data_IF_141562291363
#
_entry.id   IF_141562291363
#
_cell.length_a   1.000
_cell.length_b   1.000
_cell.length_c   1.000
_cell.angle_alpha   90.00
_cell.angle_beta   90.00
_cell.angle_gamma   90.00
#
_symmetry.space_group_name_H-M   'P 1'
#
loop_
_entity.id
_entity.type
_entity.pdbx_description
1 polymer ?
#
# COMPACT_ATOMS: atom_id res chain seq x y z
N UNK A 1 -0.93 3.14 15.37
CA UNK A 1 0.48 2.03 15.40
C UNK A 1 1.33 2.98 15.33
N UNK A 2 2.65 2.33 16.16
CA UNK A 2 3.70 2.95 16.48
C UNK A 2 4.99 3.13 15.56
N UNK A 3 4.83 2.22 14.33
CA UNK A 3 5.49 1.68 13.23
C UNK A 3 4.63 2.74 11.88
N UNK A 4 5.44 2.33 10.71
CA UNK A 4 4.54 3.11 9.62
C UNK A 4 3.18 1.85 9.11
N UNK A 5 1.94 2.79 9.39
CA UNK A 5 0.72 1.83 8.83
C UNK A 5 1.41 1.71 7.19
N UNK A 6 0.87 0.22 7.09
CA UNK A 6 0.81 -0.07 5.22
C UNK A 6 -0.33 0.59 5.08
N UNK A 7 -0.43 0.51 3.45
CA UNK A 7 -1.39 1.28 2.97
C UNK A 7 -3.24 -0.21 3.44
N UNK A 8 -2.28 -1.63 3.37
CA UNK A 8 -3.75 -2.18 3.53
C UNK A 8 -4.24 -1.68 5.35
N UNK A 9 -3.09 -2.05 6.27
CA UNK A 9 -3.79 -0.84 7.76
C UNK A 9 -4.34 0.27 7.58
N UNK A 10 -4.15 1.20 6.71
CA UNK A 10 -5.11 2.31 6.79
C UNK A 10 -6.39 1.91 5.84
N UNK A 11 -6.13 1.18 4.56
CA UNK A 11 -7.77 1.16 4.37
C UNK A 11 -8.86 -0.38 5.37
N UNK A 12 -7.90 -1.10 6.04
CA UNK A 12 -8.35 -1.93 7.13
C UNK A 12 -9.31 -0.71 8.03
N UNK A 13 -8.63 0.17 8.68
CA UNK A 13 -8.90 1.17 9.16
C UNK A 13 -10.19 2.07 9.39
N UNK A 14 -10.22 2.48 7.62
CA UNK A 14 -11.06 3.35 7.38
C UNK A 14 -12.33 2.04 7.33
N UNK A 15 -12.54 1.06 6.81
CA UNK A 15 -13.14 0.08 6.81
C UNK A 15 -14.56 -0.34 8.48
N UNK A 16 -13.29 -0.60 9.34
CA UNK A 16 -13.30 -1.10 10.60
C UNK A 16 -14.15 0.86 10.99
N UNK A 17 -13.71 1.91 11.15
CA UNK A 17 -14.13 3.29 11.35
C UNK A 17 -15.83 3.33 10.51
N UNK A 18 -15.43 2.58 9.16
CA UNK A 18 -17.18 2.94 8.49
C UNK A 18 -18.08 2.70 9.39
N UNK A 19 -18.21 1.15 9.59
CA UNK A 19 -18.55 0.20 10.30
C UNK A 19 -18.99 0.24 11.91
N UNK A 20 -18.12 0.93 12.72
CA UNK A 20 -18.63 1.31 13.83
C UNK A 20 -18.64 2.43 14.39
N UNK A 21 -18.31 3.56 13.08
CA UNK A 21 -18.66 5.16 13.80
C UNK A 21 -19.20 5.53 12.91
N UNK A 22 -19.31 5.01 11.64
CA UNK A 22 -20.26 6.13 10.76
C UNK A 22 -21.75 5.43 10.63
N UNK A 23 -21.63 3.70 10.19
CA UNK A 23 -23.06 3.30 10.12
C UNK A 23 -24.26 3.18 11.57
N UNK A 24 -23.86 3.40 12.37
CA UNK A 24 -24.89 3.40 13.79
C UNK A 24 -25.70 4.64 13.79
N UNK A 25 -24.81 5.36 13.03
CA UNK A 25 -25.58 6.79 13.31
C UNK A 25 -26.53 7.28 11.64
N UNK A 26 -26.48 6.21 10.92
CA UNK A 26 -27.17 6.53 9.52
C UNK A 26 -28.74 5.78 9.63
N UNK A 27 -29.65 6.86 9.44
CA UNK A 27 -31.03 6.90 10.17
C UNK A 27 -31.66 6.12 8.43
N UNK A 28 -31.10 6.53 7.46
CA UNK A 28 -31.77 6.20 5.86
C UNK A 28 -31.47 5.21 5.57
N UNK A 29 -31.88 4.08 4.89
CA UNK A 29 -31.96 2.47 4.39
C UNK A 29 -31.39 3.28 3.19
N UNK A 30 -30.76 4.04 2.35
CA UNK A 30 -30.27 4.51 1.21
C UNK A 30 -28.64 4.73 1.15
N UNK A 31 -28.59 5.38 2.62
CA UNK A 31 -27.32 5.86 3.41
C UNK A 31 -26.50 4.81 4.05
N UNK A 32 -27.13 3.68 4.58
CA UNK A 32 -26.91 2.29 5.01
C UNK A 32 -26.25 1.67 3.58
N UNK A 33 -27.02 1.22 3.00
CA UNK A 33 -26.66 0.75 1.71
C UNK A 33 -25.45 1.04 0.82
N UNK A 34 -25.33 2.64 0.56
CA UNK A 34 -24.38 3.29 0.25
C UNK A 34 -22.78 2.97 0.63
N UNK A 35 -23.01 3.22 2.05
CA UNK A 35 -21.89 2.68 3.13
C UNK A 35 -21.73 0.98 3.27
N UNK A 36 -22.40 0.83 3.13
CA UNK A 36 -21.97 -1.40 2.48
C UNK A 36 -21.32 -1.26 1.30
N UNK A 37 -21.80 -0.78 0.42
CA UNK A 37 -21.07 -0.75 -0.79
C UNK A 37 -19.44 -0.18 -1.50
N UNK A 38 -19.69 1.01 0.15
CA UNK A 38 -18.21 1.98 0.12
C UNK A 38 -17.24 0.76 0.63
N UNK A 39 -17.50 0.10 1.69
CA UNK A 39 -17.34 -1.38 2.58
C UNK A 39 -16.32 -1.89 1.55
N UNK A 40 -17.17 -2.54 0.69
CA UNK A 40 -17.24 -3.35 -0.69
C UNK A 40 -16.19 -3.05 -1.56
N UNK A 41 -16.28 -1.76 -1.80
CA UNK A 41 -15.13 -1.34 -2.55
C UNK A 41 -13.72 -1.11 -2.24
N UNK A 42 -13.81 -0.70 -0.93
CA UNK A 42 -12.03 -0.77 -0.01
C UNK A 42 -11.84 -2.28 -0.22
N UNK A 43 -12.70 -3.08 0.38
CA UNK A 43 -12.72 -4.60 0.57
C UNK A 43 -11.69 -4.81 -0.83
N UNK A 44 -12.39 -4.76 -1.80
CA UNK A 44 -11.81 -5.59 -3.43
C UNK A 44 -10.30 -4.67 -3.58
N UNK A 45 -10.26 -2.50 -2.92
CA UNK A 45 -8.64 -2.44 -3.24
C UNK A 45 -7.79 -3.30 -2.10
N UNK A 46 -8.44 -3.61 -1.48
CA UNK A 46 -7.52 -4.17 -0.12
C UNK A 46 -6.91 -5.78 -0.76
N UNK A 47 -7.74 -6.33 -1.40
CA UNK A 47 -7.51 -7.72 -2.18
C UNK A 47 -6.46 -7.64 -3.56
N UNK A 48 -6.76 -6.46 -4.26
CA UNK A 48 -5.39 -6.22 -5.53
C UNK A 48 -4.16 -6.00 -4.86
N UNK A 49 -4.24 -5.07 -3.49
CA UNK A 49 -3.28 -3.93 -3.66
C UNK A 49 -1.93 -4.72 -3.48
N UNK A 50 -1.56 -6.31 -2.81
CA UNK A 50 -0.42 -6.62 -2.79
C UNK A 50 0.29 -7.18 -4.23
N UNK A 51 -0.66 -7.35 -5.37
CA UNK A 51 -0.54 -8.08 -6.49
C UNK A 51 -0.16 -6.84 -7.56
N UNK A 52 -0.76 -5.68 -7.30
CA UNK A 52 -0.92 -5.03 -8.46
C UNK A 52 0.22 -4.52 -9.30
N UNK A 53 1.22 -4.00 -8.46
CA UNK A 53 2.81 -3.97 -9.08
C UNK A 53 3.58 -5.09 -9.87
N UNK A 54 3.29 -6.23 -9.46
CA UNK A 54 3.44 -7.42 -10.07
C UNK A 54 3.00 -7.79 -11.20
N UNK A 55 1.13 -7.28 -11.04
CA UNK A 55 0.47 -7.33 -12.58
C UNK A 55 0.95 -5.96 -13.51
N UNK A 56 1.51 -5.09 -13.38
CA UNK A 56 1.65 -4.24 -14.10
C UNK A 56 2.90 -4.42 -14.73
N UNK A 57 3.91 -5.42 -13.81
CA UNK A 57 5.40 -5.50 -14.05
C UNK A 57 5.14 -6.68 -15.40
N UNK A 58 4.36 -7.81 -15.11
CA UNK A 58 4.07 -8.92 -16.14
C UNK A 58 3.47 -8.32 -17.08
N UNK A 59 2.58 -7.53 -17.10
CA UNK A 59 1.93 -6.79 -17.70
C UNK A 59 2.64 -6.20 -18.86
N UNK A 60 3.31 -4.89 -18.65
CA UNK A 60 4.38 -4.88 -18.95
C UNK A 60 5.49 -5.52 -20.09
N UNK A 61 5.75 -6.67 -19.63
CA UNK A 61 6.63 -7.97 -20.27
C UNK A 61 6.08 -8.12 -21.35
N UNK A 62 5.06 -8.27 -21.30
CA UNK A 62 3.80 -9.38 -21.89
C UNK A 62 3.43 -8.42 -23.21
N UNK A 63 3.65 -7.30 -22.43
CA UNK A 63 2.60 -6.41 -24.06
C UNK A 63 4.10 -6.02 -24.93
N UNK A 64 5.09 -5.83 -24.44
CA UNK A 64 6.48 -5.59 -25.24
C UNK A 64 6.79 -6.84 -26.25
N UNK A 65 6.85 -7.56 -25.77
CA UNK A 65 6.67 -9.22 -26.32
C UNK A 65 5.52 -9.33 -27.65
N UNK A 66 4.46 -8.87 -26.98
CA UNK A 66 3.73 -9.25 -27.95
C UNK A 66 3.55 -8.11 -29.23
N UNK A 67 4.34 -7.20 -29.06
CA UNK A 67 4.31 -6.01 -30.40
C UNK A 67 5.27 -6.39 -31.06
N UNK A 68 6.17 -7.38 -30.87
CA UNK A 68 7.47 -8.31 -31.52
C UNK A 68 6.75 -9.12 -32.06
N UNK A 69 6.10 -9.69 -31.17
CA UNK A 69 5.35 -10.97 -31.98
C UNK A 69 4.15 -11.17 -33.17
N UNK A 70 3.38 -9.89 -32.93
CA UNK A 70 2.80 -9.05 -34.07
C UNK A 70 3.33 -8.75 -35.38
N UNK A 71 4.27 -8.11 -34.93
CA UNK A 71 5.39 -7.34 -36.51
C UNK A 71 5.91 -8.70 -36.95
N UNK A 72 6.53 -9.84 -36.11
CA UNK A 72 6.93 -10.68 -36.43
C UNK A 72 5.94 -11.83 -37.30
N UNK A 73 4.81 -11.94 -36.85
CA UNK A 73 3.46 -12.47 -38.04
C UNK A 73 3.04 -11.97 -39.13
N UNK A 74 3.83 -10.49 -39.12
CA UNK A 74 3.46 -9.47 -40.32
C UNK A 74 4.79 -9.68 -41.13
N UNK A 75 5.42 -11.07 -41.13
CA UNK A 75 7.11 -10.84 -41.98
C UNK A 75 6.47 -11.17 -43.97
N UNK A 76 6.88 -10.32 -44.49
CA UNK A 76 6.66 -10.32 -45.83
C UNK A 76 5.17 -9.67 -46.24
N UNK A 77 4.33 -9.23 -45.32
CA UNK A 77 3.10 -8.29 -45.73
C UNK A 77 4.00 -6.60 -45.92
N UNK A 78 3.46 -6.25 -46.87
CA UNK A 78 4.43 -4.68 -47.37
C UNK A 78 2.61 -3.72 -47.43
N UNK A 79 3.14 -3.03 -46.77
CA UNK A 79 2.28 -1.44 -46.44
C UNK A 79 2.51 -0.16 -45.31
N UNK A 80 1.87 0.57 -45.57
CA UNK A 80 2.11 1.65 -44.28
C UNK A 80 1.81 1.32 -43.42
N UNK A 81 0.44 0.20 -42.91
CA UNK A 81 -0.15 -0.28 -41.72
C UNK A 81 1.15 -0.88 -41.22
N UNK A 82 1.58 -1.80 -41.87
CA UNK A 82 2.69 -3.04 -41.62
C UNK A 82 4.15 -2.30 -41.10
N UNK A 83 4.24 -1.18 -42.31
CA UNK A 83 5.44 -0.54 -41.66
C UNK A 83 4.88 0.22 -39.94
N UNK A 84 3.98 1.09 -40.24
CA UNK A 84 3.69 1.04 -38.41
C UNK A 84 4.09 0.46 -37.54
N UNK A 85 3.35 -0.45 -37.37
CA UNK A 85 3.44 -2.00 -36.54
C UNK A 85 4.97 -2.22 -36.35
N UNK A 86 5.87 -2.31 -37.03
CA UNK A 86 6.96 -3.14 -37.31
C UNK A 86 7.89 -1.98 -36.72
N UNK A 87 7.92 -0.73 -36.81
CA UNK A 87 8.16 0.81 -35.94
C UNK A 87 7.53 0.57 -34.62
N UNK A 88 6.39 0.20 -34.43
CA UNK A 88 6.22 0.18 -32.98
C UNK A 88 7.08 -0.85 -31.82
N UNK A 89 6.57 -2.48 -32.81
CA UNK A 89 7.91 -3.88 -32.21
C UNK A 89 9.25 -2.91 -31.83
N UNK A 90 9.94 -2.34 -32.99
CA UNK A 90 11.18 -1.94 -32.76
C UNK A 90 11.30 -0.95 -32.18
N UNK A 91 10.79 -0.11 -31.11
CA UNK A 91 10.44 0.77 -30.34
C UNK A 91 10.17 0.50 -28.84
N UNK A 92 9.16 0.31 -28.72
CA UNK A 92 8.20 -0.20 -27.55
C UNK A 92 8.73 -1.74 -27.57
N UNK A 93 8.19 -2.43 -28.52
CA UNK A 93 8.36 -3.68 -28.36
C UNK A 93 10.03 -4.27 -27.89
N UNK A 94 10.88 -2.95 -28.00
CA UNK A 94 12.50 -3.50 -27.88
C UNK A 94 12.49 -2.89 -26.67
N UNK A 95 11.79 -2.21 -25.66
CA UNK A 95 12.00 -1.87 -24.53
C UNK A 95 12.35 -3.40 -23.48
N UNK A 96 13.33 -3.22 -22.92
CA UNK A 96 14.02 -4.74 -22.07
C UNK A 96 12.76 -4.54 -20.74
N UNK A 97 12.46 -5.73 -20.15
CA UNK A 97 11.78 -6.22 -19.52
C UNK A 97 12.20 -5.85 -18.07
N UNK A 98 11.14 -5.19 -16.93
CA UNK A 98 10.77 -4.54 -15.76
C UNK A 98 11.42 -5.60 -15.03
N UNK A 99 11.82 -5.43 -13.92
CA UNK A 99 11.83 -6.48 -12.89
C UNK A 99 10.52 -6.54 -12.15
N UNK A 100 10.48 -7.71 -12.01
CA UNK A 100 8.93 -8.00 -11.26
C UNK A 100 9.17 -8.11 -9.67
N UNK A 101 8.35 -7.53 -9.07
CA UNK A 101 8.38 -7.23 -7.74
C UNK A 101 8.36 -8.11 -7.03
N UNK A 102 8.96 -8.79 -5.41
CA UNK A 102 8.65 -9.75 -4.71
C UNK A 102 7.56 -9.85 -4.16
N UNK A 103 7.05 -10.24 -3.61
CA UNK A 103 5.77 -10.53 -2.49
C UNK A 103 6.07 -9.92 -1.32
N UNK A 104 5.64 -8.33 -1.29
CA UNK A 104 5.55 -7.85 0.04
C UNK A 104 4.88 -8.42 1.25
N UNK A 105 4.01 -9.72 0.92
CA UNK A 105 3.27 -9.98 2.13
C UNK A 105 3.93 -10.47 3.29
N UNK A 106 4.94 -11.42 2.80
CA UNK A 106 5.71 -11.88 4.36
C UNK A 106 6.32 -10.96 4.52
N UNK A 107 7.17 -9.70 4.14
CA UNK A 107 7.95 -8.74 4.69
C UNK A 107 7.03 -7.52 5.88
N UNK A 108 5.90 -7.64 4.99
CA UNK A 108 4.74 -6.83 5.70
C UNK A 108 4.04 -7.59 6.97
N UNK A 109 3.50 -8.69 6.88
CA UNK A 109 3.17 -9.86 8.04
C UNK A 109 4.38 -9.52 9.06
N UNK A 110 6.27 -9.66 8.83
CA UNK A 110 6.92 -9.62 9.79
C UNK A 110 6.88 -8.37 10.53
N UNK A 111 6.92 -6.99 9.52
CA UNK A 111 6.97 -6.15 9.72
C UNK A 111 6.11 -5.58 11.30
N UNK A 112 4.74 -5.78 10.80
CA UNK A 112 2.71 -5.88 11.18
C UNK A 112 3.71 -6.64 13.18
N UNK A 113 4.04 -7.88 12.92
CA UNK A 113 4.71 -8.50 14.51
C UNK A 113 5.47 -7.85 15.38
N UNK A 114 6.71 -7.43 14.28
CA UNK A 114 7.45 -6.40 15.42
C UNK A 114 6.59 -5.37 15.71
N UNK A 115 6.19 -4.79 15.07
CA UNK A 115 5.10 -2.89 15.50
C UNK A 115 4.65 -3.99 16.68
N UNK A 116 3.73 -4.54 16.87
CA UNK A 116 2.87 -5.41 18.18
C UNK A 116 3.40 -5.36 19.25
N UNK A 117 4.61 -6.27 18.95
CA UNK A 117 5.79 -7.09 20.12
C UNK A 117 6.19 -5.78 20.21
N UNK A 118 6.30 -4.31 19.85
CA UNK A 118 6.55 -3.22 20.49
C UNK A 118 5.85 -2.58 21.25
N UNK A 119 4.79 -2.51 21.12
CA UNK A 119 3.38 -1.98 21.86
C UNK A 119 3.41 -3.11 23.04
N UNK A 120 3.10 -4.43 22.61
CA UNK A 120 3.48 -5.23 24.84
C UNK A 120 4.38 -4.83 25.07
N UNK A 121 5.93 -4.16 24.81
CA UNK A 121 6.98 -4.17 25.27
C UNK A 121 6.75 -2.83 26.19
N UNK A 122 5.96 -1.97 25.52
CA UNK A 122 5.64 -0.76 26.24
C UNK A 122 4.55 -1.13 27.21
N UNK A 123 3.64 -1.99 27.25
CA UNK A 123 2.86 -2.52 27.89
C UNK A 123 3.34 -3.09 29.78
N UNK A 124 4.37 -3.88 29.19
CA UNK A 124 5.26 -5.01 30.13
C UNK A 124 6.40 -3.61 30.91
N UNK A 125 6.74 -2.80 30.41
CA UNK A 125 7.43 -1.52 30.88
C UNK A 125 6.81 -0.45 32.00
N UNK A 126 5.77 -0.53 31.33
CA UNK A 126 4.53 0.22 32.20
C UNK A 126 4.31 -0.45 33.38
N UNK A 127 4.17 -1.87 33.24
CA UNK A 127 3.76 -2.53 34.61
C UNK A 127 4.91 -2.73 35.63
N UNK A 128 6.34 -2.78 35.00
CA UNK A 128 7.55 -2.89 35.82
C UNK A 128 8.18 -1.28 36.41
N UNK A 129 7.74 -0.65 35.61
CA UNK A 129 7.66 0.97 36.82
C UNK A 129 7.09 1.12 37.66
N UNK A 130 5.36 0.63 37.42
CA UNK A 130 4.41 0.67 38.80
C UNK A 130 4.69 -0.39 39.83
N UNK A 131 5.67 -1.31 39.62
CA UNK A 131 6.47 -2.00 40.63
C UNK A 131 7.66 -1.89 41.20
N UNK A 132 7.98 -0.26 40.27
CA UNK A 132 9.11 0.19 41.39
C UNK A 132 10.85 -0.03 40.84
N UNK A 133 10.20 -0.43 39.47
CA UNK A 133 11.65 -1.05 38.71
C UNK A 133 12.34 0.07 37.62
N UNK A 134 13.26 0.90 38.73
CA UNK A 134 14.25 1.72 37.45
C UNK A 134 14.74 1.59 36.56
N UNK A 135 15.51 0.49 36.25
CA UNK A 135 15.69 -0.60 34.79
C UNK A 135 14.65 -0.30 33.49
N UNK A 136 13.39 -0.36 33.88
CA UNK A 136 12.63 -0.03 33.46
C UNK A 136 11.91 1.47 32.64
N UNK A 137 12.28 2.86 33.24
CA UNK A 137 12.68 3.60 33.26
C UNK A 137 13.61 4.21 31.59
N UNK A 138 14.85 3.59 31.92
CA UNK A 138 15.92 2.99 30.91
C UNK A 138 15.92 2.77 29.54
N UNK A 139 15.15 1.28 29.67
CA UNK A 139 14.57 0.80 28.77
C UNK A 139 13.51 1.18 27.84
N UNK A 140 12.47 2.37 28.33
CA UNK A 140 11.63 2.97 27.82
C UNK A 140 12.13 3.62 27.16
N UNK A 141 13.28 4.60 27.56
CA UNK A 141 13.65 5.72 27.20
C UNK A 141 14.47 5.43 25.45
N UNK A 142 14.90 4.14 25.20
CA UNK A 142 15.74 3.71 24.27
C UNK A 142 14.82 3.07 23.49
N UNK A 143 13.37 2.55 23.43
CA UNK A 143 12.44 2.55 23.06
C UNK A 143 11.86 3.82 22.13
N UNK A 144 11.72 4.91 23.00
CA UNK A 144 11.18 6.31 22.78
C UNK A 144 12.06 6.68 21.76
N UNK A 145 13.25 6.45 21.83
CA UNK A 145 14.57 7.18 20.55
C UNK A 145 14.34 6.79 19.56
N UNK A 146 14.24 4.85 19.53
CA UNK A 146 13.91 4.39 18.43
C UNK A 146 12.54 4.97 17.57
N UNK A 147 11.31 5.30 18.11
CA UNK A 147 10.28 5.41 17.87
C UNK A 147 9.92 6.94 16.97
N UNK A 148 10.35 7.85 17.83
CA UNK A 148 10.62 9.52 18.11
C UNK A 148 11.06 9.87 16.44
N UNK A 149 11.65 9.42 15.61
CA UNK A 149 11.90 9.76 14.58
C UNK A 149 10.45 9.22 13.60
N UNK A 150 10.36 7.98 13.12
CA UNK A 150 9.25 7.47 12.26
C UNK A 150 7.43 8.75 13.21
N UNK A 151 7.35 8.73 13.87
CA UNK A 151 6.41 9.29 14.69
C UNK A 151 6.97 11.01 14.16
N UNK A 152 7.31 11.86 14.13
CA UNK A 152 8.06 13.02 13.42
C UNK A 152 7.79 12.95 11.66
N UNK A 153 8.55 11.65 11.34
CA UNK A 153 8.29 11.71 9.85
C UNK A 153 6.64 11.65 9.63
N UNK A 154 6.07 10.59 10.25
CA UNK A 154 4.51 10.80 9.84
C UNK A 154 3.55 12.04 10.05
N UNK A 155 3.91 12.73 11.25
CA UNK A 155 2.83 13.90 11.39
C UNK A 155 3.65 14.92 10.51
N UNK A 156 4.50 15.18 9.90
CA UNK A 156 5.19 16.06 8.69
C UNK A 156 4.25 15.93 7.17
N UNK A 157 4.59 14.41 7.22
CA UNK A 157 3.69 13.83 5.81
C UNK A 157 2.25 13.77 5.71
N UNK A 158 1.70 14.03 7.28
CA UNK A 158 -0.01 14.48 7.51
C UNK A 158 0.27 16.19 7.15
N UNK A 159 0.80 16.99 7.94
CA UNK A 159 0.57 18.39 7.73
C UNK A 159 1.25 19.13 6.47
N UNK A 160 2.49 18.04 5.54
CA UNK A 160 2.20 18.91 4.29
C UNK A 160 0.87 18.70 3.29
N UNK A 161 0.52 17.61 3.44
CA UNK A 161 -0.98 17.11 2.62
C UNK A 161 -2.13 17.60 3.17
N UNK A 162 -2.01 18.42 4.66
CA UNK A 162 -3.11 19.36 4.94
C UNK A 162 -3.08 20.54 4.06
N UNK A 163 -1.62 21.06 3.62
CA UNK A 163 -1.41 21.99 3.14
C UNK A 163 -2.03 22.78 1.89
N UNK A 164 -2.29 21.12 0.97
CA UNK A 164 -2.71 21.37 -0.44
C UNK A 164 -4.50 21.30 -0.46
N UNK A 165 -5.47 21.49 0.64
CA UNK A 165 -6.81 21.34 0.75
C UNK A 165 -7.52 22.39 0.69
N UNK A 166 -6.74 23.85 0.74
CA UNK A 166 -6.93 24.71 0.58
C UNK A 166 -6.73 26.18 -0.56
N UNK A 167 -6.51 25.30 -1.91
CA UNK A 167 -6.41 25.83 -2.81
C UNK A 167 -7.05 25.23 -4.32
N UNK A 168 -9.28 25.65 -4.17
CA UNK A 168 -10.00 24.80 -4.97
C UNK A 168 -10.75 25.55 -5.12
#
# INVERSE_FOLDING_TARGET
>A
MNTAPTLDDLLEGLIVALGSEVMPFLNNPKAMATTAMMQSLLQQVRQVLPVFDRVIAEEHNQMTRTLCDVAAALDGVSGAEADRIRARAATLGAQGDVPVPVDQTPVRAAHSALGFALQDTIEDLDALQRAGHTQADEALTRLRQFLLPAIVSHIAAISVGGGMVGRG
#
